data_IF_682558184805
#
_entry.id   IF_682558184805
#
_cell.length_a   1.000
_cell.length_b   1.000
_cell.length_c   1.000
_cell.angle_alpha   90.00
_cell.angle_beta   90.00
_cell.angle_gamma   90.00
#
_symmetry.space_group_name_H-M   'P 1'
#
loop_
_entity.id
_entity.type
_entity.pdbx_description
1 polymer ?
#
# COMPACT_ATOMS: atom_id res chain seq x y z
N UNK A 1 -30.31 13.60 4.65
CA UNK A 1 -28.60 13.03 4.81
C UNK A 1 -27.91 14.08 5.47
N UNK A 2 -27.72 14.09 6.92
CA UNK A 2 -26.69 14.97 7.56
C UNK A 2 -25.38 15.05 7.13
N UNK A 3 -24.60 16.10 6.93
CA UNK A 3 -23.37 15.68 7.00
C UNK A 3 -22.93 15.85 8.28
N UNK A 4 -22.25 14.82 8.23
CA UNK A 4 -21.68 14.78 9.60
C UNK A 4 -20.49 15.60 9.61
N UNK A 5 -20.34 16.89 9.49
CA UNK A 5 -18.94 17.63 9.20
C UNK A 5 -18.18 17.70 10.67
N UNK A 6 -18.56 17.39 11.83
CA UNK A 6 -18.02 17.60 12.96
C UNK A 6 -16.98 16.49 13.75
N UNK A 7 -17.01 15.19 13.22
CA UNK A 7 -16.66 14.22 13.23
C UNK A 7 -14.95 13.78 13.07
N UNK A 8 -14.36 14.73 12.32
CA UNK A 8 -12.94 15.03 12.48
C UNK A 8 -11.94 15.98 12.94
N UNK A 9 -13.10 16.18 13.88
CA UNK A 9 -12.46 17.86 15.04
C UNK A 9 -11.70 17.24 15.71
N UNK A 10 -10.57 17.19 16.31
CA UNK A 10 -9.94 16.67 17.67
C UNK A 10 -10.74 17.19 19.03
N UNK A 11 -11.13 16.09 19.57
CA UNK A 11 -11.68 16.57 21.06
C UNK A 11 -11.29 17.21 21.54
N UNK A 12 -11.60 18.69 22.41
CA UNK A 12 -11.15 19.22 23.38
C UNK A 12 -9.86 18.71 23.94
N UNK A 13 -10.48 17.40 24.90
CA UNK A 13 -9.94 16.92 25.58
C UNK A 13 -8.04 16.88 24.72
N UNK A 14 -8.35 16.51 23.96
CA UNK A 14 -7.49 15.32 23.00
C UNK A 14 -6.50 17.01 22.53
N UNK A 15 -6.97 18.14 22.04
CA UNK A 15 -5.88 19.17 22.02
C UNK A 15 -5.28 19.92 22.98
N UNK A 16 -6.15 19.84 24.43
CA UNK A 16 -5.76 20.04 25.52
C UNK A 16 -4.16 18.86 25.99
N UNK A 17 -4.59 17.66 25.73
CA UNK A 17 -3.14 16.50 25.96
C UNK A 17 -1.96 16.97 24.97
N UNK A 18 -2.57 16.92 23.86
CA UNK A 18 -1.72 17.53 22.75
C UNK A 18 -0.75 18.74 23.01
N UNK A 19 -1.28 19.71 23.75
CA UNK A 19 -0.75 21.07 24.29
C UNK A 19 0.06 20.93 25.47
N UNK A 20 -0.58 19.86 26.43
CA UNK A 20 0.28 19.79 27.55
C UNK A 20 1.64 19.02 27.31
N UNK A 21 1.75 17.81 25.96
CA UNK A 21 2.86 17.46 25.67
C UNK A 21 4.32 18.01 24.89
N UNK A 22 3.54 19.01 24.29
CA UNK A 22 4.25 20.23 23.40
C UNK A 22 4.86 21.12 24.97
N UNK A 23 3.83 21.74 25.74
CA UNK A 23 4.69 22.62 26.93
C UNK A 23 5.48 21.80 27.44
N UNK A 24 5.50 20.36 28.11
CA UNK A 24 6.39 19.48 28.68
C UNK A 24 7.68 19.17 27.91
N UNK A 25 7.30 19.34 27.01
CA UNK A 25 8.96 19.61 25.45
C UNK A 25 9.88 20.40 26.04
N UNK A 26 8.91 21.63 25.97
CA UNK A 26 10.01 23.26 25.67
C UNK A 26 10.85 23.21 26.90
N UNK A 27 10.39 22.95 28.24
CA UNK A 27 11.49 23.08 29.30
C UNK A 27 12.37 22.28 28.71
N UNK A 28 12.76 21.11 28.45
CA UNK A 28 13.55 20.72 28.34
C UNK A 28 14.57 20.73 26.69
N UNK A 29 13.65 21.36 25.98
CA UNK A 29 14.61 22.09 24.88
C UNK A 29 15.40 23.17 25.16
N UNK A 30 14.52 24.14 26.82
CA UNK A 30 14.90 25.29 27.13
C UNK A 30 16.72 24.99 27.73
N UNK A 31 16.50 23.58 28.07
CA UNK A 31 17.64 22.75 29.33
C UNK A 31 19.35 22.89 28.17
N UNK A 32 18.77 21.81 27.13
CA UNK A 32 19.47 21.63 26.08
C UNK A 32 20.15 23.19 25.35
N UNK A 33 19.18 23.97 25.21
CA UNK A 33 19.78 25.01 24.26
C UNK A 33 20.76 25.86 25.36
N UNK A 34 20.30 25.99 26.80
CA UNK A 34 21.39 25.98 27.93
C UNK A 34 22.66 25.48 27.79
N UNK A 35 22.53 24.13 27.70
CA UNK A 35 23.21 23.39 27.48
C UNK A 35 24.97 23.61 26.15
N UNK A 36 24.05 23.70 25.29
CA UNK A 36 24.65 24.15 23.85
C UNK A 36 25.10 25.69 24.05
N UNK A 37 24.77 26.56 24.39
CA UNK A 37 25.76 28.04 24.90
C UNK A 37 26.55 27.37 25.89
N UNK A 38 26.40 26.69 27.16
CA UNK A 38 27.70 26.58 27.94
C UNK A 38 28.70 25.94 26.98
N UNK A 39 28.91 24.78 25.92
CA UNK A 39 29.46 24.50 25.14
C UNK A 39 29.89 25.16 24.29
N UNK A 40 29.50 26.13 23.63
CA UNK A 40 30.34 27.07 22.70
C UNK A 40 30.91 27.80 23.19
N UNK A 41 30.59 28.40 25.04
CA UNK A 41 31.16 29.23 25.30
C UNK A 41 32.50 28.62 26.30
N UNK A 42 32.93 26.94 26.28
CA UNK A 42 33.75 26.37 26.69
C UNK A 42 35.52 26.84 25.91
N UNK A 43 36.19 26.88 27.11
CA UNK A 43 37.44 26.98 26.22
C UNK A 43 38.24 25.81 26.17
N UNK A 44 38.23 25.33 24.95
CA UNK A 44 38.55 24.32 24.28
C UNK A 44 39.85 24.63 24.38
N UNK A 45 40.92 25.31 23.95
CA UNK A 45 42.49 25.76 24.29
C UNK A 45 42.84 25.31 25.64
N UNK A 46 41.97 25.28 26.59
CA UNK A 46 42.98 24.11 27.83
C UNK A 46 42.35 22.83 28.05
N UNK A 47 41.87 22.55 27.05
CA UNK A 47 41.83 20.66 26.86
C UNK A 47 42.83 20.12 26.11
N UNK A 48 43.57 19.57 26.75
CA UNK A 48 44.53 18.49 26.37
C UNK A 48 44.61 17.85 25.21
N UNK A 49 42.85 17.28 24.84
CA UNK A 49 42.67 16.31 23.89
C UNK A 49 42.69 16.88 22.63
N UNK A 50 42.75 18.87 22.69
CA UNK A 50 42.49 20.03 21.63
C UNK A 50 44.13 19.75 20.99
N UNK A 51 45.07 19.36 21.22
CA UNK A 51 46.41 19.11 20.65
C UNK A 51 46.21 17.95 19.69
N UNK A 52 45.09 17.32 19.99
CA UNK A 52 45.49 16.43 18.90
C UNK A 52 44.17 16.54 17.53
N UNK A 53 44.50 15.82 16.54
CA UNK A 53 42.85 15.96 15.41
C UNK A 53 42.20 15.73 15.95
N UNK A 54 42.23 14.25 16.18
CA UNK A 54 41.26 13.28 17.35
C UNK A 54 40.64 13.52 18.16
N UNK A 55 40.97 14.63 19.13
CA UNK A 55 40.32 15.23 20.13
C UNK A 55 39.57 16.33 19.35
N UNK A 56 39.97 16.77 18.56
CA UNK A 56 39.32 17.82 17.84
C UNK A 56 38.16 17.48 17.01
N UNK A 57 37.98 16.59 16.41
CA UNK A 57 37.27 15.47 15.97
C UNK A 57 36.05 15.38 16.76
N UNK A 58 36.94 14.64 18.05
CA UNK A 58 36.00 14.28 19.35
C UNK A 58 34.91 15.19 19.27
N UNK A 59 35.47 16.76 19.90
CA UNK A 59 34.54 17.61 20.34
C UNK A 59 33.49 17.84 19.06
N UNK A 60 33.85 17.83 17.90
CA UNK A 60 32.91 18.30 17.11
C UNK A 60 31.65 17.39 17.15
N UNK A 61 31.70 16.30 16.86
CA UNK A 61 31.09 14.91 17.00
C UNK A 61 30.20 15.37 17.92
N UNK A 62 30.76 15.31 19.28
CA UNK A 62 30.17 15.48 21.06
C UNK A 62 28.60 16.73 20.58
N UNK A 63 29.42 17.77 20.44
CA UNK A 63 28.90 18.99 20.09
C UNK A 63 27.60 18.83 18.82
N UNK A 64 27.99 18.11 17.83
CA UNK A 64 26.63 18.08 17.03
C UNK A 64 25.98 16.72 17.59
N UNK A 65 26.20 15.65 18.08
CA UNK A 65 25.15 14.61 18.67
C UNK A 65 24.59 15.37 19.91
N UNK A 66 25.00 16.60 20.81
CA UNK A 66 24.02 17.19 21.67
C UNK A 66 22.97 18.11 20.30
N UNK A 67 23.04 18.45 19.48
CA UNK A 67 21.98 19.27 18.20
C UNK A 67 21.88 18.40 18.35
N UNK A 68 21.69 16.87 17.54
CA UNK A 68 21.14 15.82 16.90
C UNK A 68 19.80 15.67 17.68
N UNK A 69 20.47 15.20 18.96
CA UNK A 69 19.19 14.31 20.47
C UNK A 69 18.30 15.68 20.42
N UNK A 70 18.81 16.86 20.69
CA UNK A 70 17.68 18.04 21.61
C UNK A 70 16.78 18.35 20.09
N UNK A 71 16.91 18.53 18.72
CA UNK A 71 15.71 18.03 17.82
C UNK A 71 15.27 16.66 17.43
N UNK A 72 15.85 15.72 18.22
CA UNK A 72 14.92 14.39 17.89
C UNK A 72 13.98 14.13 18.90
N UNK A 73 14.16 14.57 20.34
CA UNK A 73 13.19 14.99 21.25
C UNK A 73 12.11 15.61 20.83
N UNK A 74 12.40 17.02 20.35
CA UNK A 74 11.48 17.52 19.75
C UNK A 74 10.57 17.64 18.50
N UNK A 75 10.68 16.85 17.59
CA UNK A 75 10.56 15.84 16.52
C UNK A 75 9.61 14.87 16.91
N UNK A 76 10.04 13.68 18.15
CA UNK A 76 9.08 13.03 18.90
C UNK A 76 8.22 13.67 19.52
N UNK A 77 8.07 14.57 19.75
CA UNK A 77 6.94 15.41 21.00
C UNK A 77 6.06 16.04 20.00
N UNK A 78 6.96 16.67 18.97
CA UNK A 78 5.86 16.82 17.82
C UNK A 78 4.87 15.81 17.30
N UNK A 79 5.44 15.03 17.10
CA UNK A 79 4.78 13.43 16.08
C UNK A 79 3.89 12.89 17.24
N UNK A 80 4.20 12.95 18.60
CA UNK A 80 3.15 12.20 19.82
C UNK A 80 1.89 13.44 19.68
N UNK A 81 2.79 14.78 19.94
CA UNK A 81 1.42 15.90 19.75
C UNK A 81 0.06 15.57 18.50
N UNK A 82 0.41 15.31 17.04
CA UNK A 82 -0.13 15.41 15.98
C UNK A 82 -0.39 13.67 16.43
N UNK A 83 -0.10 13.06 16.39
CA UNK A 83 -0.87 11.59 16.41
C UNK A 83 -2.10 11.24 17.69
N UNK A 84 -2.13 12.56 19.04
CA UNK A 84 -3.07 12.40 19.60
C UNK A 84 -4.06 13.62 19.19
N UNK A 85 -3.76 14.58 18.37
CA UNK A 85 -4.51 15.47 17.78
C UNK A 85 -5.55 14.30 16.22
N UNK A 86 -5.11 13.84 15.49
CA UNK A 86 -5.21 13.43 14.58
C UNK A 86 -6.35 12.31 15.09
N UNK A 87 -6.59 11.76 16.28
CA UNK A 87 -7.49 10.54 16.70
C UNK A 87 -7.07 9.41 16.15
N UNK A 88 -8.08 8.45 15.96
CA UNK A 88 -7.67 6.86 15.43
C UNK A 88 -8.53 7.63 14.21
N UNK A 89 -7.64 7.49 12.78
CA UNK A 89 -8.46 7.33 11.44
C UNK A 89 -9.08 6.65 11.58
N UNK A 90 -10.48 7.17 10.67
CA UNK A 90 -10.68 5.62 9.82
C UNK A 90 -10.28 4.57 8.75
N UNK A 91 -10.26 3.63 9.77
CA UNK A 91 -9.72 2.58 8.48
C UNK A 91 -10.49 2.46 7.14
N UNK A 92 -10.04 2.51 5.99
CA UNK A 92 -10.75 1.87 5.16
C UNK A 92 -11.10 0.40 4.91
N UNK A 93 -12.17 0.10 4.97
CA UNK A 93 -12.79 -1.19 5.45
C UNK A 93 -12.06 -2.24 4.16
N UNK A 94 -11.86 -3.43 4.53
CA UNK A 94 -10.77 -4.45 3.47
C UNK A 94 -11.91 -4.60 2.62
N UNK A 95 -12.43 -3.39 1.54
CA UNK A 95 -13.58 -4.35 0.80
C UNK A 95 -13.58 -4.04 -0.40
N UNK A 96 -13.23 -5.00 -2.15
CA UNK A 96 -13.51 -5.12 -2.91
C UNK A 96 -14.49 -3.76 -3.89
N UNK A 97 -14.08 -2.51 -3.96
CA UNK A 97 -14.71 -1.60 -4.49
C UNK A 97 -14.72 -1.81 -5.98
N UNK A 98 -15.93 -1.30 -6.80
CA UNK A 98 -15.85 -1.57 -8.61
C UNK A 98 -14.28 -1.40 -9.09
N UNK A 99 -14.62 -1.86 -10.24
CA UNK A 99 -13.18 -1.38 -10.96
C UNK A 99 -11.97 -1.73 -10.23
N UNK A 100 -11.23 -2.91 -9.44
CA UNK A 100 -9.94 -3.14 -9.44
C UNK A 100 -9.25 -2.60 -10.56
N UNK A 101 -7.82 -2.01 -10.38
CA UNK A 101 -7.42 -1.79 -11.49
C UNK A 101 -6.22 -3.58 -12.08
N UNK A 102 -6.42 -3.05 -13.12
CA UNK A 102 -5.79 -4.41 -14.14
C UNK A 102 -4.39 -3.93 -14.49
N UNK A 103 -3.23 -5.32 -13.86
CA UNK A 103 -2.21 -5.22 -13.98
C UNK A 103 -1.50 -5.91 -14.67
N UNK A 104 -0.97 -4.90 -15.96
CA UNK A 104 -0.75 -5.77 -17.46
C UNK A 104 1.06 -5.63 -17.18
N UNK A 105 1.13 -6.39 -17.98
CA UNK A 105 3.02 -6.64 -18.01
C UNK A 105 3.77 -5.21 -18.04
N UNK A 106 3.15 -4.37 -18.73
CA UNK A 106 3.98 -3.09 -19.19
C UNK A 106 3.71 -2.31 -17.79
N UNK A 107 2.17 -2.00 -17.22
CA UNK A 107 2.25 -1.50 -16.04
C UNK A 107 2.95 -2.25 -14.96
N UNK A 108 3.48 -3.36 -14.67
CA UNK A 108 4.19 -4.31 -13.78
C UNK A 108 5.49 -3.84 -13.84
N UNK A 109 5.91 -3.43 -15.29
CA UNK A 109 7.62 -3.45 -15.50
C UNK A 109 7.84 -1.80 -15.00
N UNK A 110 7.00 -0.36 -15.74
CA UNK A 110 6.44 0.73 -15.22
C UNK A 110 6.76 0.43 -13.92
N UNK A 111 6.13 0.20 -12.70
CA UNK A 111 6.00 0.23 -11.41
C UNK A 111 7.15 -0.74 -10.80
N UNK A 112 8.24 -1.09 -11.54
CA UNK A 112 9.17 -2.10 -10.70
C UNK A 112 8.87 -3.35 -9.93
N UNK A 113 7.79 -3.74 -10.51
CA UNK A 113 7.16 -5.12 -9.76
C UNK A 113 8.03 -6.06 -10.02
N UNK A 114 8.43 -6.66 -9.30
CA UNK A 114 9.94 -7.73 -9.21
C UNK A 114 9.13 -8.75 -9.57
N UNK A 115 8.29 -9.34 -9.08
CA UNK A 115 7.50 -10.47 -9.48
C UNK A 115 5.96 -10.05 -8.51
N UNK A 116 4.81 -11.08 -9.69
CA UNK A 116 3.75 -10.95 -9.80
C UNK A 116 3.19 -12.34 -9.76
N UNK A 117 2.61 -13.36 -9.18
CA UNK A 117 2.12 -14.93 -9.29
C UNK A 117 1.06 -15.12 -8.37
N UNK A 118 0.25 -16.44 -8.50
CA UNK A 118 -0.19 -17.07 -7.67
C UNK A 118 -0.54 -17.08 -5.85
N UNK A 119 1.05 -16.94 -5.61
CA UNK A 119 1.74 -16.80 -4.48
C UNK A 119 1.93 -15.39 -3.67
N UNK A 120 2.58 -14.52 -4.63
CA UNK A 120 3.80 -13.76 -3.54
C UNK A 120 3.73 -12.74 -4.60
N UNK A 121 3.13 -11.26 -4.11
CA UNK A 121 3.03 -10.32 -5.27
C UNK A 121 3.91 -9.04 -4.65
N UNK A 122 5.56 -8.75 -5.00
CA UNK A 122 7.18 -8.67 -4.72
C UNK A 122 6.99 -7.41 -5.79
N UNK A 123 7.03 -5.69 -5.22
CA UNK A 123 7.54 -4.85 -5.43
C UNK A 123 8.64 -3.58 -4.53
N UNK A 124 9.02 -2.96 -5.69
CA UNK A 124 10.01 -1.97 -5.17
C UNK A 124 9.28 -0.54 -5.31
N UNK A 125 8.48 0.43 -4.72
CA UNK A 125 8.34 1.14 -4.93
C UNK A 125 9.68 2.48 -5.14
N UNK A 126 9.47 3.17 -5.90
CA UNK A 126 10.65 3.72 -6.21
C UNK A 126 10.82 5.30 -4.91
N UNK A 127 11.86 4.87 -4.39
CA UNK A 127 12.50 5.55 -3.42
C UNK A 127 13.81 6.53 -3.92
N UNK A 128 13.11 7.56 -4.78
CA UNK A 128 13.19 8.91 -4.94
C UNK A 128 14.32 9.07 -3.65
N UNK A 129 13.87 8.86 -2.34
CA UNK A 129 14.27 9.22 -1.21
C UNK A 129 15.49 8.57 -1.32
N UNK A 130 15.66 7.40 -1.56
CA UNK A 130 17.36 6.94 -1.33
C UNK A 130 18.35 7.90 -2.29
N UNK A 131 18.32 7.86 -3.90
CA UNK A 131 18.54 8.25 -4.58
C UNK A 131 19.07 10.06 -3.38
N UNK A 132 18.03 10.77 -3.57
CA UNK A 132 17.95 12.28 -2.87
C UNK A 132 18.98 12.42 -1.49
N UNK A 133 19.10 11.33 -0.47
CA UNK A 133 19.38 11.06 0.67
C UNK A 133 21.22 11.28 0.33
N UNK A 134 21.57 10.42 -0.78
CA UNK A 134 22.88 10.34 -1.77
C UNK A 134 23.34 11.40 -1.82
N UNK A 135 22.82 12.45 -2.58
CA UNK A 135 23.30 13.05 -3.33
C UNK A 135 23.09 14.75 -2.18
N UNK A 136 22.12 14.68 -1.74
CA UNK A 136 22.18 15.93 -0.48
C UNK A 136 23.21 15.35 0.58
N UNK A 137 22.99 14.61 1.05
CA UNK A 137 24.06 13.99 2.34
C UNK A 137 25.07 14.35 0.94
N UNK A 138 25.45 13.96 -0.09
CA UNK A 138 26.94 13.83 -0.30
C UNK A 138 27.72 14.75 -0.65
N UNK A 139 27.29 16.27 -1.00
CA UNK A 139 27.16 17.74 -1.44
C UNK A 139 27.56 18.33 0.64
N UNK A 140 26.46 18.10 1.01
CA UNK A 140 26.56 18.56 2.44
C UNK A 140 27.92 18.13 3.39
N UNK A 141 28.16 16.52 2.71
CA UNK A 141 29.54 16.01 3.87
C UNK A 141 30.42 17.15 2.67
N UNK A 142 30.56 17.15 1.48
CA UNK A 142 32.12 17.49 1.13
C UNK A 142 31.76 19.26 1.29
N UNK A 143 30.94 19.72 1.67
CA UNK A 143 30.91 21.24 2.22
C UNK A 143 31.37 21.35 3.81
N UNK A 144 31.01 19.70 4.40
CA UNK A 144 30.95 19.90 5.72
C UNK A 144 32.95 19.56 6.17
N UNK A 145 33.79 18.96 5.26
CA UNK A 145 34.78 18.06 5.10
C UNK A 145 35.75 19.68 4.76
N UNK A 146 35.24 20.60 4.12
CA UNK A 146 35.97 21.51 3.55
C UNK A 146 35.80 22.60 5.04
N UNK A 147 35.06 22.21 5.31
CA UNK A 147 35.10 23.58 6.29
C UNK A 147 35.43 23.52 7.30
N UNK A 148 35.74 21.86 7.83
CA UNK A 148 36.54 21.32 8.90
C UNK A 148 38.16 21.36 8.85
N UNK A 149 38.07 21.03 7.10
CA UNK A 149 39.92 21.30 6.54
C UNK A 149 40.38 22.38 7.13
N UNK A 150 39.41 23.81 6.72
CA UNK A 150 39.89 25.42 6.99
C UNK A 150 40.17 25.88 8.52
N UNK A 151 38.42 25.48 9.48
CA UNK A 151 38.73 26.08 10.88
C UNK A 151 38.80 24.66 12.11
N UNK A 152 39.31 23.63 11.62
CA UNK A 152 39.43 22.54 12.74
C UNK A 152 40.60 23.17 13.67
N UNK A 153 41.70 24.31 13.33
CA UNK A 153 42.84 25.03 13.98
C UNK A 153 42.14 26.00 15.02
N UNK A 154 41.42 26.41 14.51
CA UNK A 154 41.25 27.88 15.48
C UNK A 154 39.83 27.12 16.77
N UNK A 155 40.40 27.15 18.18
CA UNK A 155 39.50 26.52 19.31
C UNK A 155 38.52 27.72 19.43
N UNK A 156 38.24 29.06 18.71
CA UNK A 156 37.10 29.48 18.75
C UNK A 156 36.33 29.86 17.80
N UNK A 157 36.75 28.89 16.55
CA UNK A 157 35.50 28.54 15.40
C UNK A 157 34.38 28.07 15.81
N UNK A 158 33.71 28.69 15.23
CA UNK A 158 32.22 28.18 15.30
C UNK A 158 31.56 27.04 14.70
N UNK A 159 32.66 26.44 14.23
CA UNK A 159 32.96 25.07 14.17
C UNK A 159 32.43 24.02 15.26
N UNK A 160 32.48 24.51 15.99
CA UNK A 160 32.40 23.56 17.35
C UNK A 160 31.11 23.83 17.97
N UNK A 161 30.65 24.55 17.53
CA UNK A 161 29.03 25.54 17.70
C UNK A 161 28.28 24.25 17.72
N UNK A 162 26.76 23.69 18.23
CA UNK A 162 26.26 22.43 18.18
C UNK A 162 25.65 22.41 17.50
N UNK A 163 24.83 23.66 16.68
CA UNK A 163 24.14 23.61 15.23
C UNK A 163 25.23 23.26 14.07
N UNK A 164 26.27 23.97 13.97
CA UNK A 164 26.97 24.07 12.97
C UNK A 164 27.31 22.12 12.77
N UNK A 165 28.03 22.16 13.93
CA UNK A 165 28.56 20.33 14.15
C UNK A 165 27.13 19.60 13.91
N UNK A 166 26.58 19.95 14.36
CA UNK A 166 25.12 18.87 14.13
C UNK A 166 24.42 19.01 12.88
N UNK A 167 24.52 20.07 11.93
CA UNK A 167 24.47 20.29 10.54
C UNK A 167 25.90 19.02 9.90
N UNK A 168 27.00 19.42 10.08
CA UNK A 168 27.79 18.06 9.38
C UNK A 168 28.00 17.01 9.87
N UNK A 169 27.27 16.37 11.16
CA UNK A 169 27.06 15.07 11.73
C UNK A 169 25.79 14.59 10.97
N UNK A 170 24.82 15.50 10.71
CA UNK A 170 23.46 15.13 10.01
C UNK A 170 24.14 14.91 8.58
N UNK A 171 24.80 15.31 7.82
CA UNK A 171 25.04 15.16 6.57
C UNK A 171 25.88 13.92 6.09
N UNK A 172 26.86 13.66 6.93
CA UNK A 172 27.20 12.55 7.52
C UNK A 172 26.51 11.06 7.58
N UNK A 173 25.49 11.17 8.37
CA UNK A 173 24.33 10.61 8.63
C UNK A 173 23.20 10.54 7.50
N UNK A 174 23.17 10.92 6.65
CA UNK A 174 21.52 11.17 5.55
C UNK A 174 22.89 10.21 4.56
N UNK A 175 23.82 10.67 4.13
CA UNK A 175 24.80 9.89 3.67
C UNK A 175 24.98 8.01 3.55
N UNK A 176 25.39 8.20 4.69
CA UNK A 176 25.08 7.03 5.29
C UNK A 176 24.37 6.09 5.39
N UNK A 177 23.58 6.41 5.27
CA UNK A 177 21.60 6.24 5.64
C UNK A 177 21.48 5.71 3.92
N UNK A 178 21.69 6.60 2.83
CA UNK A 178 21.87 6.76 1.66
C UNK A 178 22.56 5.31 1.30
N UNK A 179 23.78 5.36 1.32
CA UNK A 179 24.80 3.98 0.93
C UNK A 179 24.08 2.75 1.40
N UNK A 180 23.87 2.52 2.98
CA UNK A 180 23.64 1.37 3.49
C UNK A 180 22.48 0.67 3.89
N UNK A 181 21.44 1.80 3.39
CA UNK A 181 20.25 1.36 3.11
C UNK A 181 19.74 0.04 2.60
N UNK A 182 19.23 -1.17 2.78
CA UNK A 182 18.64 -2.14 1.87
C UNK A 182 17.62 -2.12 1.03
N UNK A 183 17.36 -2.39 0.02
CA UNK A 183 16.24 -2.43 -0.93
C UNK A 183 15.11 -2.20 0.06
N UNK A 184 13.91 -1.28 -0.47
CA UNK A 184 12.26 -1.17 -0.12
C UNK A 184 11.84 -2.56 -0.85
N UNK A 185 11.49 -3.24 -0.59
CA UNK A 185 10.55 -4.39 -1.13
C UNK A 185 9.24 -4.40 -0.29
N UNK A 186 8.59 -4.47 -0.80
CA UNK A 186 7.01 -4.79 -0.11
C UNK A 186 7.05 -6.64 -0.90
N UNK A 187 6.27 -7.34 -0.02
CA UNK A 187 6.17 -8.51 0.02
C UNK A 187 4.89 -9.13 0.50
N UNK A 188 4.10 -9.28 -0.54
CA UNK A 188 2.73 -9.63 -0.16
C UNK A 188 2.66 -11.27 -0.21
N UNK A 189 2.12 -11.75 1.06
CA UNK A 189 2.07 -13.10 0.67
C UNK A 189 0.77 -13.66 0.75
N UNK A 190 0.17 -13.94 -0.40
CA UNK A 190 -1.12 -14.24 -0.35
C UNK A 190 -1.34 -15.32 -0.21
N UNK A 191 -0.88 -16.39 0.07
CA UNK A 191 -1.30 -17.67 0.75
C UNK A 191 -1.08 -18.03 1.86
N UNK A 192 -0.57 -16.90 2.64
CA UNK A 192 -0.28 -16.67 4.04
C UNK A 192 -0.89 -15.66 4.91
N UNK A 193 -1.82 -14.55 3.88
CA UNK A 193 -2.36 -13.48 4.29
C UNK A 193 -1.41 -12.43 4.85
N UNK A 194 -0.66 -12.04 4.37
CA UNK A 194 0.86 -11.20 5.64
C UNK A 194 1.45 -10.58 4.64
N UNK A 195 1.63 -9.31 4.99
CA UNK A 195 2.77 -8.14 4.18
C UNK A 195 3.62 -7.95 4.90
N UNK A 196 5.29 -7.88 4.04
CA UNK A 196 6.10 -7.82 4.88
C UNK A 196 6.68 -5.95 4.46
N UNK A 197 6.58 -5.61 5.26
CA UNK A 197 7.16 -4.04 5.06
C UNK A 197 8.24 -4.12 4.94
N UNK A 198 9.39 -2.90 4.16
CA UNK A 198 10.66 -2.87 4.32
C UNK A 198 11.26 -2.04 5.17
N UNK A 199 12.03 -1.99 5.41
CA UNK A 199 13.13 -1.28 5.75
C UNK A 199 12.89 0.28 6.25
N UNK A 200 11.95 0.94 6.79
CA UNK A 200 12.20 2.38 6.75
C UNK A 200 12.38 3.43 8.17
N UNK A 201 13.31 4.19 7.77
CA UNK A 201 14.33 4.84 8.28
C UNK A 201 14.78 4.15 9.61
N UNK A 202 14.33 4.30 10.88
CA UNK A 202 15.13 3.40 11.57
C UNK A 202 14.45 2.17 12.34
N UNK A 203 13.24 2.12 11.35
CA UNK A 203 12.38 0.81 12.03
C UNK A 203 12.54 -0.74 10.97
N UNK A 204 13.04 -1.69 11.54
CA UNK A 204 13.65 -3.14 11.13
C UNK A 204 12.24 -3.36 9.76
N UNK A 205 12.17 -4.32 9.07
CA UNK A 205 11.55 -4.96 8.49
C UNK A 205 10.51 -5.82 9.29
N UNK A 206 9.41 -5.57 9.00
CA UNK A 206 8.38 -6.28 9.43
C UNK A 206 6.92 -7.00 8.84
N UNK A 207 6.71 -8.10 9.57
CA UNK A 207 5.92 -8.32 8.98
C UNK A 207 4.42 -8.91 9.43
N UNK A 208 3.42 -8.43 9.00
CA UNK A 208 1.94 -8.15 9.75
C UNK A 208 0.65 -9.13 8.86
N UNK A 209 -0.04 -9.62 9.44
CA UNK A 209 -1.22 -9.79 8.54
C UNK A 209 -1.66 -8.94 8.08
N UNK A 210 -2.27 -8.76 6.65
CA UNK A 210 -3.01 -8.14 5.51
C UNK A 210 -4.33 -7.51 6.23
N UNK A 211 -4.98 -8.29 6.79
CA UNK A 211 -6.33 -7.40 7.87
C UNK A 211 -5.74 -6.23 8.62
N UNK A 212 -4.71 -6.57 9.12
CA UNK A 212 -3.66 -5.34 10.13
C UNK A 212 -3.46 -4.14 9.30
N UNK A 213 -3.31 -4.64 7.90
CA UNK A 213 -2.62 -3.14 7.44
C UNK A 213 -3.56 -1.93 7.19
N UNK A 214 -2.76 -0.92 6.68
CA UNK A 214 -4.20 -0.02 7.48
C UNK A 214 -3.54 1.07 5.86
N UNK A 215 -4.18 1.29 5.22
CA UNK A 215 -4.34 2.01 3.68
C UNK A 215 -4.05 3.29 4.36
N UNK A 216 -3.25 4.36 3.84
CA UNK A 216 -3.05 5.93 3.99
C UNK A 216 -3.22 6.29 2.71
N UNK A 217 -2.86 7.45 2.56
CA UNK A 217 -2.41 8.66 1.74
C UNK A 217 -1.27 9.24 2.08
N UNK A 218 -0.53 9.58 0.57
CA UNK A 218 0.67 9.98 0.74
C UNK A 218 0.64 10.82 -0.73
N UNK A 219 0.98 11.67 -1.12
CA UNK A 219 1.00 12.61 -1.79
C UNK A 219 0.79 12.18 -3.32
N UNK A 220 -0.66 11.68 -3.49
CA UNK A 220 -1.60 11.26 -4.10
C UNK A 220 -1.69 9.76 -4.33
N UNK A 221 -0.47 9.38 -3.53
CA UNK A 221 -0.32 7.94 -3.86
C UNK A 221 -0.77 7.55 -2.88
N UNK A 222 -1.38 5.82 -3.23
CA UNK A 222 -1.36 5.30 -2.49
C UNK A 222 -0.29 4.12 -1.22
N UNK A 223 -0.77 4.02 0.24
CA UNK A 223 0.41 3.79 0.99
C UNK A 223 -0.22 3.11 2.10
N UNK A 224 0.71 2.13 2.71
CA UNK A 224 0.39 1.40 3.56
C UNK A 224 1.33 2.29 5.11
N UNK A 225 0.28 2.76 6.26
CA UNK A 225 0.85 3.02 7.24
C UNK A 225 1.91 2.16 7.72
N UNK A 226 2.89 2.36 7.77
CA UNK A 226 3.66 1.40 8.85
C UNK A 226 3.31 0.89 10.55
N UNK A 227 3.70 -0.32 10.55
CA UNK A 227 2.96 -1.05 12.09
C UNK A 227 3.39 0.13 13.35
N UNK A 228 4.75 0.30 13.55
CA UNK A 228 4.96 0.75 14.30
C UNK A 228 5.18 2.50 14.44
N UNK A 229 5.50 3.29 13.04
CA UNK A 229 5.52 4.36 13.45
C UNK A 229 4.26 5.06 13.04
N UNK A 230 3.37 4.44 12.39
CA UNK A 230 2.39 5.02 11.84
C UNK A 230 2.45 5.95 10.09
N UNK A 231 3.56 5.88 9.68
CA UNK A 231 4.13 6.81 8.75
C UNK A 231 3.26 6.09 7.58
N UNK A 232 2.83 6.44 6.92
CA UNK A 232 2.40 6.33 5.33
C UNK A 232 3.37 5.60 4.15
N UNK A 233 4.11 4.43 4.21
CA UNK A 233 5.07 4.58 2.95
C UNK A 233 4.08 4.50 1.37
N UNK A 234 4.51 4.98 0.97
CA UNK A 234 3.77 4.68 -0.71
C UNK A 234 4.15 3.48 -1.00
N UNK A 235 2.90 2.50 -1.85
CA UNK A 235 2.90 1.43 -2.55
C UNK A 235 2.40 1.70 -3.63
N UNK A 236 2.64 0.57 -4.64
CA UNK A 236 2.05 1.03 -6.10
C UNK A 236 0.96 1.62 -5.95
N UNK A 237 0.08 2.50 -6.59
CA UNK A 237 -1.04 3.34 -7.31
C UNK A 237 -1.33 4.56 -6.33
N UNK A 238 -1.78 5.25 -7.04
CA UNK A 238 -2.69 6.06 -7.33
C UNK A 238 -3.50 6.24 -5.52
N UNK A 239 -3.86 6.88 -4.91
CA UNK A 239 -4.86 6.77 -3.25
C UNK A 239 -6.75 6.36 -4.06
N UNK A 240 -7.15 7.39 -4.85
CA UNK A 240 -8.11 7.23 -5.41
C UNK A 240 -8.34 6.84 -6.69
N UNK A 241 -7.95 5.70 -6.53
CA UNK A 241 -8.03 4.59 -7.73
C UNK A 241 -8.37 3.03 -7.29
N UNK A 242 -8.68 2.00 -8.82
CA UNK A 242 -8.98 0.83 -8.08
C UNK A 242 -8.00 0.09 -7.56
N UNK A 243 -6.52 0.91 -7.38
CA UNK A 243 -5.35 -0.37 -6.41
C UNK A 243 -5.91 -0.53 -4.77
N UNK A 244 -6.33 -0.22 -3.94
CA UNK A 244 -7.02 -0.50 -2.83
C UNK A 244 -7.69 -2.17 -2.78
N UNK A 245 -8.69 -2.02 -3.76
CA UNK A 245 -9.52 -3.07 -4.27
C UNK A 245 -8.80 -4.28 -4.99
N UNK A 246 -7.40 -3.66 -5.69
CA UNK A 246 -6.88 -5.00 -6.44
C UNK A 246 -6.06 -5.56 -4.91
N UNK A 247 -5.72 -4.72 -4.29
CA UNK A 247 -4.75 -5.69 -3.25
C UNK A 247 -5.60 -6.44 -2.11
N UNK A 248 -6.83 -6.36 -1.82
CA UNK A 248 -7.57 -6.83 -1.10
C UNK A 248 -8.37 -8.06 -2.15
N UNK A 249 -8.80 -7.73 -3.41
CA UNK A 249 -8.79 -9.09 -4.08
C UNK A 249 -7.47 -10.07 -4.40
N UNK A 250 -6.08 -9.31 -4.17
CA UNK A 250 -5.26 -10.34 -4.52
C UNK A 250 -4.84 -11.05 -2.91
N UNK A 251 -5.02 -10.36 -1.79
CA UNK A 251 -4.77 -11.14 -0.78
C UNK A 251 -5.84 -11.52 -0.29
N UNK A 252 -7.08 -12.13 -1.13
CA UNK A 252 -7.80 -12.71 -0.80
C UNK A 252 -8.15 -13.75 -1.46
N UNK A 253 -7.21 -14.89 -0.59
CA UNK A 253 -6.80 -16.30 -1.33
C UNK A 253 -7.92 -17.10 -1.92
N UNK A 254 -8.79 -16.96 -1.21
CA UNK A 254 -9.97 -17.43 -2.15
C UNK A 254 -10.95 -17.34 -3.08
N UNK A 255 -10.74 -16.15 -3.50
CA UNK A 255 -11.03 -15.43 -4.80
C UNK A 255 -9.50 -15.83 -6.06
N UNK A 256 -10.28 -15.51 -7.61
CA UNK A 256 -9.24 -15.32 -8.54
C UNK A 256 -8.40 -14.32 -8.44
N UNK A 257 -7.21 -14.73 -9.13
CA UNK A 257 -6.33 -13.52 -9.30
C UNK A 257 -7.44 -12.26 -10.11
N UNK A 258 -6.46 -11.39 -9.79
CA UNK A 258 -7.02 -10.14 -10.19
C UNK A 258 -7.11 -9.62 -11.51
N UNK A 259 -7.55 -9.22 -12.19
CA UNK A 259 -7.48 -8.93 -14.05
C UNK A 259 -6.02 -8.82 -14.20
N UNK A 260 -5.49 -8.93 -15.80
CA UNK A 260 -3.78 -8.61 -15.99
C UNK A 260 -3.50 -9.52 -16.71
N UNK A 261 -2.81 -9.40 -17.29
CA UNK A 261 -2.01 -10.45 -18.84
C UNK A 261 -0.76 -11.23 -17.36
N UNK A 262 -0.45 -10.32 -16.56
CA UNK A 262 0.64 -10.61 -15.52
C UNK A 262 0.22 -12.01 -14.69
N UNK A 263 -1.40 -12.42 -14.66
CA UNK A 263 -1.17 -13.34 -13.92
C UNK A 263 -2.22 -14.43 -14.49
N UNK A 264 -2.54 -14.14 -16.10
CA UNK A 264 -2.57 -15.05 -16.97
C UNK A 264 -1.90 -16.60 -16.98
N UNK A 265 -0.73 -16.89 -16.71
CA UNK A 265 0.11 -17.66 -16.42
C UNK A 265 -0.17 -18.75 -15.59
N UNK A 266 -0.86 -18.08 -14.38
CA UNK A 266 -1.42 -18.89 -13.16
C UNK A 266 -2.68 -18.72 -12.89
N UNK A 267 -3.65 -18.45 -14.02
CA UNK A 267 -5.34 -18.66 -13.24
C UNK A 267 -5.52 -19.92 -13.30
N UNK A 268 -5.18 -20.80 -14.00
CA UNK A 268 -5.68 -22.00 -14.11
C UNK A 268 -4.84 -22.81 -13.02
N UNK A 269 -3.89 -23.10 -12.72
CA UNK A 269 -3.40 -23.04 -11.45
C UNK A 269 -3.41 -22.90 -10.20
N UNK A 270 -4.28 -21.93 -9.97
CA UNK A 270 -5.02 -21.13 -8.89
C UNK A 270 -6.11 -21.70 -8.56
N UNK A 271 -7.27 -21.72 -9.76
CA UNK A 271 -7.96 -22.41 -10.15
C UNK A 271 -8.37 -23.55 -9.07
N UNK A 272 -7.65 -24.67 -10.10
CA UNK A 272 -7.22 -26.28 -10.01
C UNK A 272 -7.25 -26.40 -8.33
N UNK A 273 -6.06 -25.59 -7.65
CA UNK A 273 -5.86 -25.44 -6.12
C UNK A 273 -7.52 -25.15 -5.71
N UNK A 274 -8.24 -24.13 -5.90
CA UNK A 274 -9.50 -23.56 -4.96
C UNK A 274 -10.23 -24.74 -5.45
N UNK A 275 -10.34 -25.15 -6.36
CA UNK A 275 -10.83 -26.58 -6.77
C UNK A 275 -10.84 -28.09 -5.69
N UNK A 276 -9.74 -27.84 -5.65
CA UNK A 276 -9.18 -29.01 -4.74
C UNK A 276 -9.70 -28.54 -3.57
N UNK A 277 -9.22 -27.58 -2.98
CA UNK A 277 -10.05 -27.13 -1.37
C UNK A 277 -10.97 -27.39 -1.12
N UNK A 278 -12.01 -27.02 -2.34
CA UNK A 278 -13.74 -26.93 -2.18
C UNK A 278 -14.33 -25.71 -2.50
N UNK A 279 -13.67 -24.92 -3.13
CA UNK A 279 -13.92 -23.72 -3.18
C UNK A 279 -14.15 -22.59 -1.77
N UNK A 280 -13.55 -22.45 -0.97
CA UNK A 280 -13.45 -22.09 0.31
C UNK A 280 -14.39 -20.28 0.23
N UNK A 281 -14.95 -20.41 1.25
CA UNK A 281 -15.65 -18.61 1.54
C UNK A 281 -14.73 -17.45 1.57
N UNK A 282 -15.38 -16.49 0.39
CA UNK A 282 -14.16 -15.10 0.64
C UNK A 282 -13.61 -14.97 2.23
N UNK A 283 -12.29 -14.25 1.84
CA UNK A 283 -12.11 -13.32 3.28
C UNK A 283 -12.63 -12.17 3.45
N UNK A 284 -12.82 -11.59 2.05
CA UNK A 284 -13.05 -10.30 2.40
C UNK A 284 -14.36 -9.64 1.41
N UNK A 285 -15.32 -8.87 2.14
CA UNK A 285 -16.11 -8.77 1.22
C UNK A 285 -15.87 -7.81 -0.09
N UNK A 286 -16.84 -8.02 -1.27
CA UNK A 286 -16.98 -7.42 -2.17
C UNK A 286 -18.30 -6.68 -2.81
N UNK A 287 -18.20 -5.85 -3.60
CA UNK A 287 -19.36 -4.64 -4.03
C UNK A 287 -19.85 -5.12 -5.46
N UNK A 288 -18.94 -6.05 -6.36
CA UNK A 288 -19.09 -6.38 -7.54
C UNK A 288 -18.64 -8.01 -7.61
N UNK A 289 -19.48 -8.31 -8.64
CA UNK A 289 -19.38 -9.56 -9.38
C UNK A 289 -17.52 -10.11 -9.23
N UNK A 290 -16.79 -11.27 -8.75
CA UNK A 290 -16.02 -11.60 -8.85
C UNK A 290 -15.91 -13.18 -9.29
N UNK A 291 -15.66 -13.09 -10.02
CA UNK A 291 -15.86 -14.71 -10.75
C UNK A 291 -14.79 -14.82 -11.71
N UNK A 292 -13.89 -15.87 -11.92
CA UNK A 292 -12.77 -16.63 -12.54
C UNK A 292 -13.37 -15.77 -14.09
N UNK A 293 -14.68 -16.21 -14.94
CA UNK A 293 -14.59 -16.09 -16.02
C UNK A 293 -14.68 -13.93 -16.29
N UNK A 294 -15.13 -13.19 -15.48
CA UNK A 294 -14.82 -12.65 -14.93
C UNK A 294 -13.40 -11.73 -14.94
N UNK A 295 -12.37 -12.49 -14.26
CA UNK A 295 -10.93 -11.99 -13.76
C UNK A 295 -10.19 -12.42 -14.61
N UNK A 296 -10.49 -13.18 -15.99
CA UNK A 296 -9.93 -13.63 -17.37
C UNK A 296 -9.86 -15.24 -17.28
N UNK A 297 -10.12 -16.05 -16.47
CA UNK A 297 -10.01 -17.66 -16.38
C UNK A 297 -11.76 -17.95 -17.11
N UNK A 298 -11.82 -18.74 -18.18
CA UNK A 298 -12.86 -19.53 -18.26
C UNK A 298 -12.63 -21.02 -18.31
N UNK A 299 -13.31 -21.90 -17.57
CA UNK A 299 -13.24 -22.68 -17.22
C UNK A 299 -14.69 -23.47 -18.05
N UNK A 300 -14.37 -23.81 -19.29
CA UNK A 300 -15.35 -24.18 -20.01
C UNK A 300 -14.51 -25.34 -21.02
N UNK A 301 -15.35 -25.94 -21.33
CA UNK A 301 -15.56 -26.99 -22.72
C UNK A 301 -14.18 -26.25 -24.00
N UNK A 302 -13.44 -27.18 -24.89
CA UNK A 302 -13.56 -26.53 -26.25
C UNK A 302 -13.75 -25.83 -26.99
N UNK A 303 -15.11 -26.25 -27.19
CA UNK A 303 -16.32 -25.91 -28.33
C UNK A 303 -16.85 -24.21 -27.69
N UNK A 304 -17.55 -24.35 -26.20
CA UNK A 304 -17.60 -23.30 -25.22
C UNK A 304 -16.40 -21.87 -25.68
N UNK A 305 -14.94 -22.48 -25.37
CA UNK A 305 -14.60 -21.33 -25.51
C UNK A 305 -14.13 -21.08 -27.37
N UNK A 306 -14.37 -21.79 -27.92
CA UNK A 306 -14.28 -21.62 -29.42
C UNK A 306 -15.67 -20.59 -30.17
N UNK A 307 -16.75 -21.09 -29.44
CA UNK A 307 -18.27 -19.73 -29.83
C UNK A 307 -17.88 -18.88 -29.11
N UNK A 308 -17.54 -18.59 -27.81
CA UNK A 308 -16.84 -17.67 -27.44
C UNK A 308 -15.88 -16.61 -27.97
N UNK A 309 -15.14 -17.11 -28.28
CA UNK A 309 -14.26 -16.00 -29.01
C UNK A 309 -14.62 -15.43 -30.55
N UNK A 310 -16.15 -16.18 -30.97
CA UNK A 310 -16.66 -15.50 -31.99
C UNK A 310 -18.14 -14.11 -31.57
N UNK A 311 -18.22 -14.64 -30.12
CA UNK A 311 -19.17 -13.10 -29.22
C UNK A 311 -18.22 -11.98 -29.65
N UNK A 312 -19.18 -10.88 -29.71
CA UNK A 312 -18.73 -9.68 -29.86
C UNK A 312 -18.13 -8.66 -28.35
N UNK A 313 -18.48 -9.71 -27.58
CA UNK A 313 -18.56 -8.74 -25.63
C UNK A 313 -17.80 -10.14 -24.95
N UNK A 314 -17.81 -9.33 -24.09
CA UNK A 314 -17.23 -10.32 -22.75
C UNK A 314 -18.88 -10.79 -22.09
N UNK A 315 -18.49 -12.11 -21.60
CA UNK A 315 -19.11 -12.51 -20.21
C UNK A 315 -20.24 -11.60 -19.73
N UNK A 316 -19.54 -10.62 -18.95
CA UNK A 316 -19.55 -9.87 -18.01
C UNK A 316 -20.58 -8.70 -18.69
N UNK A 317 -20.44 -8.35 -20.12
CA UNK A 317 -21.91 -7.28 -20.50
C UNK A 317 -22.57 -8.08 -20.78
N UNK A 318 -23.06 -9.31 -21.07
CA UNK A 318 -24.19 -10.36 -21.27
C UNK A 318 -25.18 -10.08 -19.66
N UNK A 319 -23.81 -10.65 -18.37
CA UNK A 319 -24.11 -10.53 -16.90
C UNK A 319 -25.20 -9.43 -16.77
N UNK A 320 -24.50 -8.18 -16.60
CA UNK A 320 -24.97 -6.95 -16.55
C UNK A 320 -26.23 -6.40 -16.90
N UNK A 321 -26.28 -6.95 -18.33
CA UNK A 321 -27.96 -7.58 -19.40
C UNK A 321 -28.87 -7.71 -18.51
N UNK A 322 -28.51 -9.19 -17.70
CA UNK A 322 -29.34 -9.99 -17.28
C UNK A 322 -30.18 -9.81 -15.67
N UNK A 323 -28.82 -9.32 -14.92
CA UNK A 323 -28.80 -8.26 -13.78
C UNK A 323 -29.73 -7.23 -13.93
N UNK A 324 -29.40 -6.18 -14.92
CA UNK A 324 -30.53 -5.19 -15.37
C UNK A 324 -32.13 -5.40 -15.58
N UNK A 325 -31.74 -6.50 -16.05
CA UNK A 325 -33.74 -7.20 -16.41
C UNK A 325 -33.88 -7.95 -14.85
N UNK A 326 -33.43 -8.49 -14.05
CA UNK A 326 -33.80 -8.59 -12.82
C UNK A 326 -34.32 -7.52 -12.30
N UNK A 327 -33.49 -6.40 -12.20
CA UNK A 327 -33.86 -5.20 -11.16
C UNK A 327 -35.25 -4.36 -11.49
N UNK A 328 -35.26 -4.43 -13.56
CA UNK A 328 -36.42 -4.03 -14.11
C UNK A 328 -37.58 -4.59 -13.62
N UNK A 329 -37.38 -6.25 -13.39
CA UNK A 329 -38.62 -6.56 -12.99
C UNK A 329 -38.88 -7.66 -11.61
N UNK A 330 -38.04 -6.85 -10.74
CA UNK A 330 -38.29 -6.82 -9.09
C UNK A 330 -37.74 -8.53 -8.86
N UNK A 331 -37.40 -8.91 -9.02
CA UNK A 331 -36.51 -10.11 -9.17
C UNK A 331 -35.32 -9.85 -8.32
N UNK A 332 -35.60 -10.25 -7.04
CA UNK A 332 -34.47 -10.44 -5.96
C UNK A 332 -33.13 -11.46 -6.29
N UNK A 333 -31.74 -10.49 -6.32
CA UNK A 333 -30.46 -11.24 -6.27
C UNK A 333 -30.07 -10.80 -5.27
N UNK A 334 -30.19 -12.15 -4.14
CA UNK A 334 -29.42 -11.62 -2.96
C UNK A 334 -27.92 -11.13 -2.69
N UNK A 335 -27.51 -12.24 -3.92
CA UNK A 335 -25.52 -11.58 -4.00
C UNK A 335 -25.50 -11.39 -5.36
N UNK A 336 -24.45 -11.05 -6.15
CA UNK A 336 -24.15 -10.89 -7.40
C UNK A 336 -23.43 -12.08 -7.53
N UNK A 337 -23.13 -13.11 -6.86
CA UNK A 337 -22.50 -14.04 -6.92
C UNK A 337 -23.81 -15.03 -7.55
N UNK A 338 -24.85 -15.11 -6.94
CA UNK A 338 -25.87 -15.64 -7.14
C UNK A 338 -26.53 -16.35 -8.37
N UNK A 339 -26.17 -15.26 -9.43
CA UNK A 339 -26.80 -15.20 -10.80
C UNK A 339 -25.32 -15.81 -11.62
N UNK A 340 -25.60 -17.10 -11.86
CA UNK A 340 -24.61 -17.92 -12.55
C UNK A 340 -24.48 -18.03 -13.86
N UNK A 341 -23.26 -17.84 -14.35
CA UNK A 341 -23.36 -18.36 -16.42
C UNK A 341 -23.58 -20.19 -16.14
N UNK A 342 -24.35 -20.49 -17.07
CA UNK A 342 -24.24 -22.21 -17.02
C UNK A 342 -23.87 -22.32 -17.99
N UNK A 343 -23.86 -21.93 -19.66
CA UNK A 343 -23.39 -22.07 -20.69
C UNK A 343 -23.89 -21.15 -21.63
N UNK A 344 -23.98 -21.72 -23.19
CA UNK A 344 -24.52 -21.25 -24.24
C UNK A 344 -25.26 -22.27 -24.49
N UNK A 345 -26.70 -21.67 -25.27
CA UNK A 345 -27.85 -22.53 -25.61
C UNK A 345 -27.94 -21.70 -27.13
N UNK A 346 -28.25 -22.53 -28.21
CA UNK A 346 -27.48 -21.85 -29.55
C UNK A 346 -26.84 -20.64 -29.61
N UNK A 347 -27.15 -19.60 -29.41
CA UNK A 347 -26.60 -17.55 -29.94
C UNK A 347 -26.93 -17.22 -28.48
N UNK A 348 -27.71 -17.71 -27.41
CA UNK A 348 -28.05 -17.29 -26.22
C UNK A 348 -27.22 -18.18 -25.24
N UNK A 349 -26.28 -16.98 -24.34
CA UNK A 349 -25.72 -16.94 -22.98
C UNK A 349 -27.34 -17.43 -21.49
N UNK A 350 -27.00 -18.41 -21.41
CA UNK A 350 -27.77 -19.01 -20.47
C UNK A 350 -27.60 -18.69 -18.61
N UNK A 351 -28.39 -17.95 -18.16
CA UNK A 351 -27.83 -17.33 -17.24
C UNK A 351 -29.37 -18.18 -16.01
N UNK A 352 -28.65 -18.35 -14.48
CA UNK A 352 -29.36 -19.25 -13.45
C UNK A 352 -29.64 -18.65 -12.31
N UNK A 353 -30.29 -18.24 -11.74
CA UNK A 353 -30.17 -18.12 -9.84
C UNK A 353 -29.86 -19.51 -8.85
N UNK A 354 -29.15 -19.60 -8.34
CA UNK A 354 -28.57 -21.03 -7.40
C UNK A 354 -28.32 -21.63 -8.08
N UNK A 355 -27.88 -21.39 -9.09
CA UNK A 355 -27.26 -22.62 -9.56
C UNK A 355 -25.62 -22.71 -9.07
N UNK A 356 -25.03 -23.97 -9.60
CA UNK A 356 -23.98 -24.37 -8.78
C UNK A 356 -23.25 -23.25 -9.33
N UNK A 357 -22.25 -22.89 -8.30
CA UNK A 357 -21.05 -22.11 -9.22
C UNK A 357 -19.53 -23.17 -9.30
N UNK A 358 -18.76 -22.37 -9.95
CA UNK A 358 -17.85 -23.45 -10.81
C UNK A 358 -17.70 -24.75 -11.09
N UNK A 359 -18.73 -24.61 -11.80
CA UNK A 359 -19.19 -25.60 -12.77
C UNK A 359 -18.61 -25.24 -14.20
N UNK A 360 -17.86 -26.49 -15.33
CA UNK A 360 -17.37 -26.15 -16.08
C UNK A 360 -18.47 -25.55 -17.51
N UNK A 361 -18.31 -24.60 -18.03
CA UNK A 361 -19.28 -24.39 -18.87
C UNK A 361 -19.13 -24.76 -20.24
N UNK A 362 -20.36 -25.39 -20.78
CA UNK A 362 -20.63 -25.78 -21.67
C UNK A 362 -21.48 -25.51 -22.81
N UNK A 363 -21.88 -25.97 -24.21
CA UNK A 363 -22.44 -25.96 -24.90
C UNK A 363 -23.92 -26.80 -24.85
N UNK A 364 -24.61 -26.21 -24.55
CA UNK A 364 -26.06 -26.60 -23.70
C UNK A 364 -26.83 -27.57 -24.81
N UNK A 365 -26.72 -28.93 -25.22
CA UNK A 365 -27.48 -29.26 -26.33
C UNK A 365 -29.56 -28.53 -26.70
N UNK A 366 -29.21 -28.57 -27.70
CA UNK A 366 -30.11 -28.14 -28.56
C UNK A 366 -32.04 -28.63 -27.72
N UNK A 367 -31.93 -30.04 -27.38
CA UNK A 367 -32.95 -30.63 -26.55
C UNK A 367 -33.14 -30.33 -25.28
N UNK A 368 -31.80 -29.86 -24.94
CA UNK A 368 -31.86 -29.55 -23.41
C UNK A 368 -33.29 -28.36 -23.13
N UNK A 369 -34.18 -29.23 -22.22
CA UNK A 369 -35.43 -27.97 -21.63
C UNK A 369 -34.50 -27.27 -20.53
N UNK A 370 -34.75 -25.90 -20.80
CA UNK A 370 -34.57 -24.87 -19.85
C UNK A 370 -35.90 -24.49 -19.27
N UNK A 371 -35.69 -24.44 -18.22
CA UNK A 371 -36.55 -23.92 -17.17
C UNK A 371 -35.71 -23.16 -16.05
N UNK A 372 -36.47 -22.10 -15.33
CA UNK A 372 -36.31 -20.82 -14.24
C UNK A 372 -34.45 -20.55 -14.75
N UNK A 373 -34.79 -19.90 -15.57
CA UNK A 373 -33.15 -19.35 -16.83
C UNK A 373 -33.81 -17.98 -17.57
N UNK A 374 -32.52 -17.28 -17.52
CA UNK A 374 -32.53 -16.11 -18.36
C UNK A 374 -31.58 -16.39 -19.56
N UNK A 375 -32.13 -16.20 -20.64
CA UNK A 375 -31.03 -16.13 -21.83
C UNK A 375 -31.32 -15.15 -22.39
N UNK A 376 -29.85 -14.41 -22.17
CA UNK A 376 -29.58 -13.22 -23.06
C UNK A 376 -28.60 -13.61 -24.64
N UNK A 377 -29.46 -12.94 -25.66
CA UNK A 377 -28.79 -13.47 -27.07
C UNK A 377 -27.76 -12.37 -27.62
N UNK A 378 -26.56 -13.32 -28.09
CA UNK A 378 -25.56 -13.20 -28.27
C UNK A 378 -25.33 -11.64 -28.79
N UNK A 379 -26.41 -11.44 -30.28
CA UNK A 379 -26.02 -10.21 -30.74
C UNK A 379 -26.22 -8.95 -30.37
N UNK A 380 -27.76 -9.44 -29.92
CA UNK A 380 -28.80 -8.53 -29.74
C UNK A 380 -28.87 -7.99 -28.74
N UNK A 381 -28.13 -8.64 -27.74
CA UNK A 381 -28.55 -8.89 -25.94
C UNK A 381 -29.65 -8.15 -25.54
N UNK A 382 -30.81 -8.48 -25.72
CA UNK A 382 -32.25 -8.70 -25.48
C UNK A 382 -32.03 -9.74 -24.49
N UNK A 383 -33.02 -9.60 -23.30
CA UNK A 383 -32.85 -10.58 -22.18
C UNK A 383 -34.25 -11.55 -22.27
N UNK A 384 -34.71 -13.11 -22.43
CA UNK A 384 -35.68 -13.47 -22.09
C UNK A 384 -35.65 -14.24 -20.94
N UNK A 385 -36.98 -14.31 -19.84
CA UNK A 385 -36.55 -15.16 -18.87
C UNK A 385 -37.46 -16.57 -19.10
N UNK A 386 -36.94 -17.43 -18.99
CA UNK A 386 -38.04 -19.03 -19.15
C UNK A 386 -38.80 -19.45 -18.17
N UNK A 387 -39.59 -19.40 -17.94
CA UNK A 387 -40.29 -20.02 -17.10
C UNK A 387 -39.60 -21.43 -16.66
#
# INVERSE_FOLDING_TARGET
MEMETDRNRPSTIRIIFGIIVLLCGIPVFLVCCNGMWRFTNWPYEELWIFEYVWGKLLILFVSGMIFLMSIGLILVGVLIATKIWMGKSRMMEHIIYPFPTVLTAELADSMNVERADDKFFVFNPNSLIRSTLIVIGGILSCVGIIVIYREINDPSSDLYSPPISGGIVASFFLLLNGLLAPSHRFVLDRMKGTVTFPRHLFFPRCTIPFSKVIPGYSNGNLGFAHPYSGIVIPVLGAYDSGWWSFYVLYMDKNRPLPQGDTFDPYREKDFLRRKAEGFPKPIYPNTILVTDAYMGYIYGTDEFKQRLSKIKHRIVYYYDRVSWYCQKHEIEIPNDNDLVLIGIWKKQFVFKLFAPENVEYIILPDDTVLTDCFLCDSNTAEVKYIK
#
